data_IF_151155346740
#
_entry.id   IF_151155346740
#
_cell.length_a   1.000
_cell.length_b   1.000
_cell.length_c   1.000
_cell.angle_alpha   90.00
_cell.angle_beta   90.00
_cell.angle_gamma   90.00
#
_symmetry.space_group_name_H-M   'P 1'
#
loop_
_entity.id
_entity.type
_entity.pdbx_description
1 polymer ?
#
# COMPACT_ATOMS: atom_id res chain seq x y z
N UNK A 1 7.95 7.20 13.85
CA UNK A 1 8.79 8.04 12.52
C UNK A 1 8.05 8.58 11.94
N UNK A 2 8.31 9.43 10.91
CA UNK A 2 6.83 10.00 9.77
C UNK A 2 7.67 10.01 8.41
N UNK A 3 6.94 9.55 7.72
CA UNK A 3 7.26 9.32 6.62
C UNK A 3 6.43 10.11 5.36
N UNK A 4 6.48 10.99 4.50
CA UNK A 4 5.35 11.26 3.07
C UNK A 4 6.30 10.89 1.88
N UNK A 5 5.25 11.11 1.14
CA UNK A 5 5.73 11.44 -0.39
C UNK A 5 4.62 11.44 -1.29
N UNK A 6 5.01 10.95 -2.89
CA UNK A 6 3.94 12.20 -3.68
C UNK A 6 4.36 11.59 -5.00
N UNK A 7 3.31 10.54 -5.34
CA UNK A 7 3.58 9.50 -6.69
C UNK A 7 2.48 10.39 -7.64
N UNK A 8 3.23 10.77 -9.17
CA UNK A 8 2.05 11.03 -9.72
C UNK A 8 2.14 9.92 -11.15
N UNK A 9 0.64 9.47 -10.85
CA UNK A 9 -0.02 8.40 -12.26
C UNK A 9 -0.94 8.60 -13.41
N UNK A 10 -0.07 7.87 -14.04
CA UNK A 10 -0.95 8.53 -15.33
C UNK A 10 -2.35 7.88 -15.53
N UNK A 11 -2.87 8.41 -14.94
CA UNK A 11 -4.53 7.64 -14.53
C UNK A 11 -5.48 8.80 -14.07
N UNK A 12 -6.70 8.36 -14.50
CA UNK A 12 -7.91 9.26 -13.87
C UNK A 12 -7.71 8.58 -12.21
N UNK A 13 -8.83 9.66 -11.12
CA UNK A 13 -8.82 9.59 -10.30
C UNK A 13 -9.02 8.14 -9.95
N UNK A 14 -10.74 8.48 -10.55
CA UNK A 14 -11.64 6.92 -10.19
C UNK A 14 -10.54 5.74 -10.85
N UNK A 15 -9.90 5.76 -11.42
CA UNK A 15 -9.28 4.52 -12.02
C UNK A 15 -8.25 4.14 -11.12
N UNK A 16 -7.33 4.75 -10.83
CA UNK A 16 -6.53 5.43 -9.09
C UNK A 16 -7.10 4.87 -8.22
N UNK A 17 -8.26 5.29 -7.49
CA UNK A 17 -9.10 4.78 -6.28
C UNK A 17 -9.36 3.28 -6.66
N UNK A 18 -10.06 2.88 -7.90
CA UNK A 18 -10.71 1.32 -7.70
C UNK A 18 -9.31 0.42 -7.96
N UNK A 19 -8.05 0.72 -8.58
CA UNK A 19 -7.08 -0.32 -8.43
C UNK A 19 -6.43 -0.67 -7.02
N UNK A 20 -6.36 0.80 -6.23
CA UNK A 20 -6.19 0.79 -5.02
C UNK A 20 -6.95 -0.10 -4.18
N UNK A 21 -8.11 -0.51 -4.71
CA UNK A 21 -9.40 -1.00 -3.99
C UNK A 21 -9.46 -2.44 -4.10
N UNK A 22 -8.31 -3.30 -4.90
CA UNK A 22 -8.39 -4.31 -5.64
C UNK A 22 -7.12 -4.92 -4.84
N UNK A 23 -7.93 -6.35 -4.28
CA UNK A 23 -7.04 -7.05 -3.81
C UNK A 23 -5.93 -7.62 -4.40
N UNK A 24 -6.06 -7.96 -5.77
CA UNK A 24 -5.57 -8.50 -6.54
C UNK A 24 -4.31 -8.32 -7.40
N UNK A 25 -4.54 -6.40 -7.59
CA UNK A 25 -3.48 -5.40 -7.94
C UNK A 25 -2.26 -5.25 -6.64
N UNK A 26 -2.94 -5.32 -5.67
CA UNK A 26 -2.67 -4.63 -4.44
C UNK A 26 -1.43 -6.11 -4.50
N UNK A 27 -1.74 -7.05 -4.48
CA UNK A 27 -0.78 -8.40 -3.98
C UNK A 27 0.03 -8.69 -5.11
N UNK A 28 -0.67 -8.32 -6.29
CA UNK A 28 1.07 -7.99 -7.51
C UNK A 28 1.86 -6.96 -7.50
N UNK A 29 1.25 -6.21 -6.53
CA UNK A 29 2.43 -4.81 -6.56
C UNK A 29 3.30 -4.97 -5.30
N UNK A 30 2.80 -5.76 -4.37
CA UNK A 30 3.71 -5.83 -2.97
C UNK A 30 4.81 -7.01 -3.14
N UNK A 31 6.11 -6.54 -3.58
CA UNK A 31 7.33 -7.68 -3.30
C UNK A 31 7.04 -8.27 -1.82
N UNK A 32 7.06 -9.58 -2.07
CA UNK A 32 6.82 -10.66 -0.86
C UNK A 32 5.76 -10.74 -0.12
N UNK A 33 4.27 -10.52 -0.77
CA UNK A 33 3.30 -10.82 -0.34
C UNK A 33 2.72 -12.17 -0.68
N UNK A 34 2.88 -13.06 0.47
CA UNK A 34 2.91 -14.09 0.43
C UNK A 34 1.04 -14.42 0.93
N UNK A 35 -0.06 -13.62 1.32
CA UNK A 35 -1.02 -13.64 1.68
C UNK A 35 -2.00 -12.06 1.73
N UNK A 36 -2.82 -11.81 1.56
CA UNK A 36 -3.70 -11.26 1.36
C UNK A 36 -5.31 -11.27 1.43
N UNK A 37 -5.76 -11.15 2.97
CA UNK A 37 -7.52 -11.38 3.08
C UNK A 37 -8.16 -10.12 3.27
N UNK A 38 -9.29 -9.97 3.12
CA UNK A 38 -10.19 -9.46 3.39
C UNK A 38 -10.58 -9.97 4.43
N UNK A 39 -10.85 -9.35 5.72
CA UNK A 39 -11.89 -10.18 7.18
C UNK A 39 -13.50 -10.10 7.13
N UNK A 40 -13.54 -8.75 7.42
CA UNK A 40 -14.90 -7.93 7.65
C UNK A 40 -14.76 -6.43 7.88
N UNK A 41 -15.35 -5.58 7.75
CA UNK A 41 -15.98 -4.60 8.24
C UNK A 41 -14.73 -2.99 8.18
N UNK A 42 -13.82 -3.31 6.48
CA UNK A 42 -12.70 -2.71 6.01
C UNK A 42 -11.75 -3.25 7.24
N UNK A 43 -11.49 -4.94 7.62
CA UNK A 43 -10.42 -4.97 8.25
C UNK A 43 -9.94 -5.76 6.89
N UNK A 44 -8.47 -6.06 7.03
CA UNK A 44 -7.47 -7.05 6.16
C UNK A 44 -6.43 -8.10 6.84
N UNK A 45 -5.95 -9.00 6.84
CA UNK A 45 -5.06 -9.75 7.13
C UNK A 45 -4.38 -9.40 6.07
N UNK A 46 -2.71 -9.50 6.63
CA UNK A 46 -1.90 -9.76 5.61
C UNK A 46 -0.46 -10.31 6.17
N UNK A 47 0.06 -11.20 5.33
CA UNK A 47 1.39 -12.01 5.59
C UNK A 47 2.60 -11.80 4.36
N UNK A 48 3.41 -10.89 5.01
CA UNK A 48 4.59 -9.96 4.03
C UNK A 48 5.90 -10.32 3.97
N UNK A 49 6.84 -10.95 3.16
CA UNK A 49 8.34 -11.37 3.62
C UNK A 49 9.05 -10.13 3.35
N UNK A 50 9.82 -9.46 3.96
CA UNK A 50 10.18 -8.19 3.44
C UNK A 50 11.78 -8.52 4.39
N UNK A 51 12.80 -7.83 3.20
CA UNK A 51 14.18 -7.53 2.89
C UNK A 51 14.57 -6.20 3.69
N UNK A 52 15.35 -6.27 5.32
CA UNK A 52 15.95 -5.11 5.77
C UNK A 52 17.07 -5.25 5.90
N UNK A 53 17.90 -4.87 4.96
CA UNK A 53 19.52 -5.02 4.99
C UNK A 53 19.68 -6.26 4.85
N UNK A 54 20.17 -6.93 5.92
CA UNK A 54 20.89 -8.19 6.25
C UNK A 54 19.76 -8.94 6.82
N UNK A 55 18.72 -8.73 7.33
CA UNK A 55 17.41 -9.28 8.19
C UNK A 55 16.30 -9.54 7.44
N UNK A 56 16.00 -10.76 6.96
CA UNK A 56 14.94 -11.08 6.82
C UNK A 56 13.70 -11.27 7.87
N UNK A 57 12.45 -10.74 7.46
CA UNK A 57 11.37 -10.68 8.38
C UNK A 57 10.11 -11.16 7.77
N UNK A 58 9.35 -12.20 8.30
CA UNK A 58 8.13 -11.95 7.76
C UNK A 58 6.73 -11.86 8.60
N UNK A 59 5.97 -10.43 8.24
CA UNK A 59 5.39 -10.32 8.92
C UNK A 59 3.80 -10.08 8.96
N UNK A 60 3.45 -10.74 10.07
CA UNK A 60 1.70 -11.24 9.92
C UNK A 60 0.89 -9.87 10.59
N UNK A 61 0.48 -9.12 9.80
CA UNK A 61 -0.49 -7.77 10.00
C UNK A 61 -2.24 -7.48 9.87
N UNK A 62 -2.24 -7.12 10.71
CA UNK A 62 -3.79 -6.83 10.67
C UNK A 62 -3.84 -5.15 10.24
N UNK A 63 -4.87 -4.83 9.48
CA UNK A 63 -5.25 -3.79 8.75
C UNK A 63 -6.66 -3.37 8.78
N UNK A 64 -6.92 -2.23 9.22
CA UNK A 64 -7.87 -1.13 9.26
C UNK A 64 -8.07 -0.27 8.53
N UNK A 65 -9.10 0.03 7.51
CA UNK A 65 -9.55 1.46 6.95
C UNK A 65 -10.50 2.10 7.24
N UNK A 66 -9.98 3.58 7.85
CA UNK A 66 -10.95 4.56 8.54
C UNK A 66 -11.21 5.67 7.52
N UNK A 67 -12.11 6.17 7.97
CA UNK A 67 -12.17 8.23 7.32
C UNK A 67 -11.96 8.07 5.51
N UNK A 68 -12.92 6.93 5.12
CA UNK A 68 -12.85 7.04 4.15
C UNK A 68 -13.84 7.74 3.01
N UNK A 69 -13.26 9.11 2.33
CA UNK A 69 -13.87 9.81 1.55
C UNK A 69 -13.51 9.30 -0.41
N UNK A 70 -14.63 8.87 -0.71
CA UNK A 70 -14.61 8.04 -1.72
C UNK A 70 -13.93 9.21 -2.91
N UNK A 71 -13.07 8.16 -4.01
CA UNK A 71 -12.03 9.11 -4.75
C UNK A 71 -11.28 10.08 -4.28
N UNK A 72 -11.27 10.66 -2.62
CA UNK A 72 -10.47 12.04 -2.32
C UNK A 72 -9.46 11.05 -1.29
N UNK A 73 -9.48 10.60 -0.09
CA UNK A 73 -8.66 9.98 1.15
C UNK A 73 -9.15 9.33 1.70
N UNK A 74 -8.20 8.43 2.30
CA UNK A 74 -8.21 7.58 3.69
C UNK A 74 -7.35 6.90 4.56
N UNK A 75 -7.91 7.19 5.83
CA UNK A 75 -6.79 6.50 6.72
C UNK A 75 -6.54 4.82 7.31
N UNK A 76 -5.50 4.20 6.93
CA UNK A 76 -4.71 2.92 7.22
C UNK A 76 -4.50 2.94 8.69
N UNK A 77 -4.64 2.09 9.85
CA UNK A 77 -4.19 1.69 10.77
C UNK A 77 -3.83 0.24 10.45
N UNK A 78 -2.61 0.10 10.90
CA UNK A 78 -2.50 -1.11 10.94
C UNK A 78 -1.23 -1.90 11.87
N UNK A 79 -1.21 -3.20 12.16
CA UNK A 79 -0.03 -3.82 12.98
C UNK A 79 0.28 -4.88 12.43
N UNK A 80 1.90 -5.12 12.62
CA UNK A 80 2.64 -6.21 12.11
C UNK A 80 3.02 -6.96 13.44
N UNK A 81 3.53 -8.10 12.97
CA UNK A 81 4.10 -8.86 14.21
C UNK A 81 5.31 -9.84 13.12
N UNK A 82 6.24 -9.83 13.71
CA UNK A 82 7.43 -10.70 13.05
C UNK A 82 7.95 -11.52 14.15
N UNK A 83 7.80 -11.90 14.58
CA UNK A 83 7.38 -13.01 16.29
C UNK A 83 8.89 -11.99 16.99
N UNK A 84 9.75 -12.85 17.04
CA UNK A 84 11.14 -12.79 17.53
C UNK A 84 12.13 -11.51 17.48
N UNK A 85 11.54 -10.74 16.06
CA UNK A 85 12.31 -9.96 15.69
C UNK A 85 11.57 -8.59 16.20
N UNK A 86 10.64 -8.44 16.47
CA UNK A 86 9.43 -7.61 17.21
C UNK A 86 8.43 -7.29 16.30
N UNK A 87 8.05 -5.85 16.47
CA UNK A 87 6.44 -5.43 16.33
C UNK A 87 6.88 -4.23 15.30
N UNK A 88 5.67 -4.20 14.51
CA UNK A 88 5.54 -2.34 14.12
C UNK A 88 3.93 -1.96 13.94
N UNK A 89 3.87 -1.04 14.29
CA UNK A 89 2.16 -0.26 14.86
C UNK A 89 2.07 1.04 13.90
N UNK A 90 1.11 1.59 13.38
CA UNK A 90 1.36 2.74 12.98
C UNK A 90 0.02 3.68 11.65
N UNK A 91 -0.22 4.61 11.61
CA UNK A 91 -1.12 5.71 11.06
C UNK A 91 -0.71 5.79 9.72
N UNK A 92 -1.23 5.74 8.44
CA UNK A 92 -1.51 6.50 6.69
C UNK A 92 -2.44 7.29 6.75
N UNK A 93 -2.11 9.10 6.08
CA UNK A 93 -3.53 9.04 5.90
C UNK A 93 -2.96 9.01 4.58
N UNK A 94 -3.82 8.86 3.23
CA UNK A 94 -3.51 9.05 1.73
C UNK A 94 -4.75 9.99 1.28
N UNK A 95 -4.05 10.32 0.20
CA UNK A 95 -5.15 11.43 -0.22
C UNK A 95 -4.94 11.91 -2.19
N UNK A 96 -6.08 11.34 -2.54
CA UNK A 96 -5.66 11.95 -4.43
C UNK A 96 -6.17 13.27 -4.79
N UNK A 97 -5.36 13.73 -5.89
CA UNK A 97 -5.56 15.06 -6.31
C UNK A 97 -5.54 14.42 -8.04
N UNK A 98 -6.54 15.27 -8.37
CA UNK A 98 -6.44 14.84 -9.88
C UNK A 98 -5.97 16.21 -10.72
N UNK A 99 -5.27 16.46 -11.67
CA UNK A 99 -4.35 17.36 -12.08
C UNK A 99 -4.39 17.39 -13.13
N UNK A 100 -5.49 17.66 -14.37
CA UNK A 100 -5.59 17.94 -15.69
C UNK A 100 -5.78 15.85 -15.91
N UNK A 101 -5.13 15.11 -16.62
CA UNK A 101 -5.20 13.83 -17.01
C UNK A 101 -4.26 12.68 -15.94
N UNK A 102 -4.18 13.19 -14.56
CA UNK A 102 -3.07 12.76 -14.24
C UNK A 102 -3.46 12.69 -12.64
N UNK A 103 -2.97 11.67 -11.43
CA UNK A 103 -3.86 11.79 -10.17
C UNK A 103 -2.25 11.70 -9.61
N UNK A 104 -2.57 12.86 -8.41
CA UNK A 104 -1.12 12.85 -7.49
C UNK A 104 -1.74 11.80 -6.80
N UNK A 105 -0.81 11.43 -5.90
CA UNK A 105 -0.89 10.46 -4.63
C UNK A 105 -0.36 10.53 -3.41
N UNK A 106 -0.46 11.59 -2.81
CA UNK A 106 0.29 12.19 -1.76
C UNK A 106 -0.23 10.95 -0.53
N UNK A 107 0.61 10.80 0.57
CA UNK A 107 0.71 10.30 1.58
C UNK A 107 1.61 10.91 2.91
N UNK A 108 0.60 10.61 4.38
CA UNK A 108 1.69 10.93 5.26
C UNK A 108 1.56 9.55 6.33
N UNK A 109 2.70 9.26 6.66
CA UNK A 109 2.65 8.11 7.96
C UNK A 109 3.05 8.64 9.22
N UNK A 110 2.89 7.95 10.03
CA UNK A 110 3.47 7.81 11.59
C UNK A 110 3.03 6.40 12.12
N UNK A 111 4.25 5.97 12.38
CA UNK A 111 4.89 4.74 12.47
C UNK A 111 6.02 4.11 13.52
N UNK A 112 5.77 2.97 14.88
CA UNK A 112 6.23 2.41 15.65
C UNK A 112 6.70 1.46 15.68
N UNK A 113 8.26 1.07 15.72
CA UNK A 113 8.82 0.05 15.30
C UNK A 113 9.15 -1.00 16.97
N UNK A 114 9.40 -1.73 17.24
CA UNK A 114 9.89 -2.38 18.74
C UNK A 114 10.66 -3.44 18.43
N UNK A 115 11.65 -3.79 19.16
CA UNK A 115 12.53 -5.69 19.25
C UNK A 115 13.67 -5.09 18.29
N UNK A 116 14.14 -6.52 17.90
CA UNK A 116 15.30 -6.67 16.90
C UNK A 116 15.32 -5.39 16.00
N UNK A 117 14.48 -5.34 15.41
CA UNK A 117 14.29 -4.58 13.89
C UNK A 117 14.32 -3.14 14.36
N UNK A 118 13.89 -2.72 15.31
CA UNK A 118 14.27 -0.94 15.69
C UNK A 118 15.82 -0.67 15.96
N UNK A 119 16.75 -2.45 16.47
CA UNK A 119 17.95 -1.66 16.18
C UNK A 119 18.88 -2.08 15.22
N UNK A 120 18.12 -2.17 13.84
CA UNK A 120 18.78 -1.83 12.68
C UNK A 120 19.00 -0.77 12.39
N UNK A 121 18.69 0.30 13.06
CA UNK A 121 18.93 1.86 13.08
C UNK A 121 17.85 2.48 11.84
N UNK A 122 17.72 3.96 12.38
CA UNK A 122 17.26 4.34 10.96
C UNK A 122 17.74 4.06 9.53
N UNK A 123 18.78 4.40 9.09
CA UNK A 123 19.39 4.55 7.47
C UNK A 123 19.00 3.62 7.23
N UNK A 124 19.25 2.22 7.62
CA UNK A 124 18.34 0.97 6.59
C UNK A 124 17.18 0.61 6.67
N UNK A 125 16.44 1.00 7.41
CA UNK A 125 15.21 1.22 7.75
C UNK A 125 14.75 2.53 6.82
N UNK A 126 15.05 3.21 6.65
CA UNK A 126 14.45 4.15 5.43
C UNK A 126 14.66 4.03 4.29
N UNK A 127 15.91 3.61 3.80
CA UNK A 127 16.29 2.79 2.39
C UNK A 127 15.41 1.84 2.33
N UNK A 128 14.65 0.85 3.13
CA UNK A 128 14.19 -0.11 2.70
C UNK A 128 12.46 0.14 2.24
N UNK A 129 11.91 0.88 3.28
CA UNK A 129 11.08 1.84 3.14
C UNK A 129 11.01 2.09 1.61
N UNK A 130 11.95 3.59 1.89
CA UNK A 130 12.04 3.86 0.46
C UNK A 130 12.09 3.10 -0.71
N UNK A 131 13.04 2.16 -1.05
CA UNK A 131 12.66 0.70 -2.11
C UNK A 131 11.58 0.41 -2.43
N UNK A 132 11.18 0.00 -1.09
CA UNK A 132 9.78 -0.89 -1.19
C UNK A 132 8.22 0.09 -1.51
N UNK A 133 8.43 1.24 -1.19
CA UNK A 133 6.98 2.17 -1.70
C UNK A 133 7.51 2.62 -3.04
N UNK A 134 9.14 3.03 -4.02
CA UNK A 134 8.92 3.04 -5.23
C UNK A 134 8.88 1.82 -5.92
N UNK A 135 8.94 0.85 -5.19
CA UNK A 135 8.90 -0.62 -6.27
C UNK A 135 7.25 -0.88 -6.28
N UNK A 136 6.54 -0.96 -5.54
CA UNK A 136 5.46 -0.79 -5.58
C UNK A 136 4.35 0.22 -6.37
N UNK A 137 4.71 1.58 -6.50
CA UNK A 137 4.52 2.72 -7.65
C UNK A 137 5.22 2.13 -9.06
N UNK A 138 5.95 1.65 -8.94
CA UNK A 138 6.29 0.96 -10.31
C UNK A 138 5.21 -0.06 -10.92
N UNK A 139 5.60 -0.91 -10.06
CA UNK A 139 4.38 -1.97 -10.43
C UNK A 139 2.71 -1.43 -10.78
N UNK A 140 2.30 -0.87 -9.95
CA UNK A 140 0.79 -0.03 -9.84
C UNK A 140 0.88 0.69 -11.12
N UNK A 141 1.74 1.80 -11.39
CA UNK A 141 1.84 2.15 -12.74
C UNK A 141 1.73 1.50 -13.56
N UNK A 142 2.49 0.25 -13.87
CA UNK A 142 2.61 -0.58 -14.98
C UNK A 142 0.61 -1.26 -15.01
N UNK A 143 0.58 -1.60 -13.65
CA UNK A 143 -1.09 -2.35 -13.68
C UNK A 143 -2.06 -1.09 -14.79
N UNK A 144 -2.06 -0.14 -14.06
CA UNK A 144 -2.23 1.15 -14.46
C UNK A 144 -2.82 1.45 -15.93
N UNK A 145 -1.39 1.17 -16.39
CA UNK A 145 -1.11 1.33 -18.08
C UNK A 145 -1.67 0.31 -18.83
N UNK A 146 -1.33 -1.12 -18.13
CA UNK A 146 -2.31 -2.27 -19.15
C UNK A 146 -3.66 -2.26 -19.44
N UNK A 147 -4.14 -2.28 -18.19
CA UNK A 147 -5.26 -1.93 -18.42
C UNK A 147 -6.08 -0.90 -19.03
N UNK A 148 -4.98 0.54 -19.68
CA UNK A 148 -5.86 1.21 -20.33
C UNK A 148 -5.59 0.51 -21.91
N UNK A 149 -4.59 -0.07 -22.14
CA UNK A 149 -4.22 -0.77 -23.48
C UNK A 149 -5.57 -1.46 -23.80
N UNK A 150 -5.89 -2.86 -22.80
CA UNK A 150 -7.24 -3.54 -23.18
C UNK A 150 -8.56 -2.88 -23.56
N UNK A 151 -8.50 -1.59 -22.44
CA UNK A 151 -9.89 -0.83 -23.39
C UNK A 151 -9.94 -0.60 -24.22
N UNK A 152 -8.59 -0.03 -25.08
CA UNK A 152 -8.36 0.61 -26.55
C UNK A 152 -9.17 -0.49 -27.50
N UNK A 153 -8.78 -1.58 -27.19
CA UNK A 153 -8.83 -3.16 -28.05
C UNK A 153 -10.18 -3.95 -27.38
N UNK A 154 -10.89 -3.33 -26.17
CA UNK A 154 -12.67 -4.02 -25.97
C UNK A 154 -13.42 -3.64 -27.01
N UNK A 155 -13.17 -1.95 -27.03
CA UNK A 155 -14.92 -1.32 -27.85
C UNK A 155 -15.07 -2.05 -28.75
N UNK A 156 -14.73 -3.01 -28.91
CA UNK A 156 -15.18 -4.14 -30.01
C UNK A 156 -16.52 -5.77 -29.73
N UNK A 157 -16.07 -5.79 -28.38
CA UNK A 157 -16.94 -6.93 -27.80
C UNK A 157 -17.95 -6.11 -26.14
N UNK A 158 -18.44 -6.07 -26.50
CA UNK A 158 -19.71 -6.19 -25.44
C UNK A 158 -19.94 -7.22 -24.28
N UNK A 159 -19.38 -6.90 -23.15
CA UNK A 159 -19.05 -7.39 -21.96
C UNK A 159 -19.56 -6.95 -20.80
N UNK A 160 -20.93 -7.32 -19.83
CA UNK A 160 -21.82 -6.52 -19.01
C UNK A 160 -20.80 -7.19 -17.56
N UNK A 161 -19.65 -6.60 -17.36
CA UNK A 161 -19.02 -6.72 -15.96
C UNK A 161 -20.28 -6.31 -14.80
N UNK A 162 -20.66 -7.18 -13.98
CA UNK A 162 -21.54 -6.83 -12.68
C UNK A 162 -20.76 -6.14 -11.93
N UNK A 163 -21.47 -5.11 -11.13
CA UNK A 163 -20.99 -4.27 -10.09
C UNK A 163 -20.84 -5.12 -9.02
N UNK A 164 -19.40 -5.42 -8.44
CA UNK A 164 -19.29 -5.90 -7.74
C UNK A 164 -18.67 -4.83 -6.80
N UNK A 165 -19.32 -4.68 -5.19
CA UNK A 165 -19.17 -3.45 -4.13
C UNK A 165 -17.78 -2.95 -4.02
N UNK A 166 -17.33 -2.24 -5.01
CA UNK A 166 -16.08 -1.61 -5.06
C UNK A 166 -15.99 -0.77 -3.68
N UNK A 167 -15.09 -1.44 -2.35
CA UNK A 167 -15.24 -0.66 -1.13
C UNK A 167 -13.97 -1.31 -0.37
N UNK A 168 -12.79 -1.99 -1.03
CA UNK A 168 -12.20 -3.26 0.02
C UNK A 168 -10.80 -3.44 0.28
N UNK A 169 -9.70 -2.09 -0.60
CA UNK A 169 -8.70 -2.43 -0.92
C UNK A 169 -7.49 -1.33 -0.86
N UNK A 170 -7.39 -0.68 0.48
CA UNK A 170 -6.35 0.58 0.30
C UNK A 170 -5.54 0.18 1.52
N UNK A 171 -5.02 -0.84 1.51
CA UNK A 171 -4.36 -1.07 2.58
C UNK A 171 -2.91 -1.51 2.49
N UNK A 172 -2.24 -1.23 1.12
CA UNK A 172 -1.00 -1.94 1.29
C UNK A 172 0.25 -0.95 1.68
N UNK A 173 -0.13 0.68 0.73
CA UNK A 173 0.92 1.81 1.20
C UNK A 173 1.52 1.62 2.63
N UNK A 174 0.70 1.26 3.84
CA UNK A 174 0.95 1.16 4.60
C UNK A 174 1.73 -0.06 6.20
N UNK A 175 1.90 -1.28 5.08
CA UNK A 175 2.98 -1.97 5.31
C UNK A 175 4.35 -2.17 4.93
N UNK A 176 4.40 -1.12 3.52
CA UNK A 176 5.57 -0.69 3.07
C UNK A 176 6.11 0.30 4.32
N UNK A 177 5.39 1.22 4.90
CA UNK A 177 5.78 2.53 5.84
C UNK A 177 6.09 1.85 6.75
N UNK A 178 5.22 0.94 7.75
CA UNK A 178 5.28 0.42 8.96
C UNK A 178 6.33 -0.03 9.53
N UNK A 179 7.07 -0.41 8.14
CA UNK A 179 8.42 -1.14 8.61
C UNK A 179 9.57 -0.28 8.94
N UNK A 180 9.00 1.30 8.76
CA UNK A 180 10.04 2.14 9.29
C UNK A 180 10.24 2.81 10.27
N UNK A 181 9.55 3.19 11.29
CA UNK A 181 9.33 3.80 11.86
C UNK A 181 10.14 4.03 13.47
N UNK A 182 11.48 3.85 13.40
CA UNK A 182 12.23 4.06 14.54
C UNK A 182 13.67 3.96 14.40
N UNK A 183 14.13 5.58 14.82
CA UNK A 183 15.32 6.17 14.94
C UNK A 183 15.53 7.67 14.78
N UNK A 184 15.03 8.58 15.91
CA UNK A 184 15.52 10.05 16.22
C UNK A 184 15.09 9.72 17.45
N UNK A 185 16.33 9.94 18.68
CA UNK A 185 16.25 10.32 19.44
C UNK A 185 17.91 10.88 19.40
#
# INVERSE_FOLDING_TARGET
MKFNGSYELNSSKKKVWENLNNIDVLKKCIDGCEEFLYIDNNKYNAKIFIKLGPVNASFRSTIEIHNIIEEESYEIIAKGNAGQLGNASGKVRVFLKELDKITVLNYEADTRINGRIAQLGSRLIDGSVKKNTDLFFQNFSKILNEDSNIMINDKKNNITIKKVKILKCLVLLFLIILFIGLYVR
#
